data_IF_037521223625
#
_entry.id   IF_037521223625
#
_cell.length_a   1.000
_cell.length_b   1.000
_cell.length_c   1.000
_cell.angle_alpha   90.00
_cell.angle_beta   90.00
_cell.angle_gamma   90.00
#
_symmetry.space_group_name_H-M   'P 1'
#
loop_
_entity.id
_entity.type
_entity.pdbx_description
1 polymer ?
#
# COMPACT_ATOMS: atom_id res chain seq x y z
N UNK A 1 46.70 47.89 -9.39
CA UNK A 1 46.02 47.18 -8.30
C UNK A 1 44.74 47.70 -8.31
N UNK A 2 43.81 46.91 -9.57
CA UNK A 2 42.52 47.21 -9.42
C UNK A 2 41.60 46.41 -10.11
N UNK A 3 42.29 45.31 -11.07
CA UNK A 3 41.52 44.42 -11.39
C UNK A 3 41.29 43.04 -11.13
N UNK A 4 41.21 42.78 -9.81
CA UNK A 4 41.70 40.88 -9.24
C UNK A 4 40.43 40.87 -7.93
N UNK A 5 39.81 42.22 -8.16
CA UNK A 5 38.91 42.04 -6.92
C UNK A 5 37.50 41.63 -7.52
N UNK A 6 37.10 41.80 -8.79
CA UNK A 6 35.54 41.15 -9.63
C UNK A 6 35.99 39.64 -9.71
N UNK A 7 36.66 39.15 -9.55
CA UNK A 7 36.66 37.44 -9.80
C UNK A 7 36.63 36.48 -8.57
N UNK A 8 37.17 37.00 -7.21
CA UNK A 8 36.16 36.57 -5.89
C UNK A 8 35.41 36.71 -5.49
N UNK A 9 34.29 37.75 -6.17
CA UNK A 9 32.76 38.18 -6.27
C UNK A 9 32.35 36.91 -6.53
N UNK A 10 32.15 36.37 -7.94
CA UNK A 10 31.82 35.55 -8.63
C UNK A 10 32.06 34.01 -8.15
N UNK A 11 33.06 33.23 -7.19
CA UNK A 11 32.99 32.36 -6.87
C UNK A 11 32.22 31.75 -5.87
N UNK A 12 32.26 33.15 -4.74
CA UNK A 12 31.46 33.13 -3.38
C UNK A 12 30.01 32.75 -3.62
N UNK A 13 29.50 33.61 -5.15
CA UNK A 13 28.15 33.32 -5.34
C UNK A 13 27.88 31.67 -6.00
N UNK A 14 28.30 31.02 -5.59
CA UNK A 14 28.23 29.42 -6.45
C UNK A 14 28.34 28.23 -5.39
N UNK A 15 28.16 29.11 -3.45
CA UNK A 15 28.72 28.34 -3.02
C UNK A 15 27.01 28.41 -2.35
N UNK A 16 25.75 29.18 -2.62
CA UNK A 16 24.71 29.71 -2.32
C UNK A 16 23.46 28.50 -3.34
N UNK A 17 24.11 27.67 -3.94
CA UNK A 17 22.88 26.71 -4.12
C UNK A 17 22.92 25.14 -4.07
N UNK A 18 23.84 25.29 -2.91
CA UNK A 18 24.19 24.41 -2.90
C UNK A 18 23.47 24.17 -1.15
N UNK A 19 22.19 24.19 -0.93
CA UNK A 19 21.13 23.91 0.10
C UNK A 19 19.73 23.68 -0.26
N UNK A 20 19.69 22.77 -1.05
CA UNK A 20 18.38 22.20 -0.95
C UNK A 20 18.06 20.20 -1.14
N UNK A 21 19.42 20.08 -0.52
CA UNK A 21 19.65 18.29 -0.52
C UNK A 21 18.98 18.41 1.39
N UNK A 22 19.02 19.29 2.32
CA UNK A 22 17.98 19.01 3.45
C UNK A 22 16.79 19.35 3.63
N UNK A 23 16.35 19.87 2.48
CA UNK A 23 14.39 19.81 2.40
C UNK A 23 14.26 18.64 1.61
N UNK A 24 14.51 18.30 0.63
CA UNK A 24 14.60 16.90 0.29
C UNK A 24 14.81 15.30 1.31
N UNK A 25 15.92 15.43 2.08
CA UNK A 25 16.21 14.73 3.37
C UNK A 25 15.02 15.03 4.41
N UNK A 26 14.82 15.69 5.01
CA UNK A 26 13.40 16.38 5.73
C UNK A 26 12.01 15.41 5.42
N UNK A 27 12.14 15.42 3.85
CA UNK A 27 11.01 14.66 2.96
C UNK A 27 11.21 13.37 3.11
N UNK A 28 12.74 13.16 3.07
CA UNK A 28 12.37 11.43 2.61
C UNK A 28 12.55 10.67 4.20
N UNK A 29 13.22 11.58 5.46
CA UNK A 29 12.55 10.90 6.80
C UNK A 29 11.47 11.06 7.15
N UNK A 30 10.50 11.94 6.15
CA UNK A 30 9.06 12.09 6.47
C UNK A 30 8.86 10.71 6.19
N UNK A 31 8.96 10.03 5.12
CA UNK A 31 8.37 8.90 4.69
C UNK A 31 9.20 7.54 5.28
N UNK A 32 10.28 8.28 5.96
CA UNK A 32 10.97 7.08 6.74
C UNK A 32 10.32 6.94 8.17
N UNK A 33 8.79 6.98 8.10
CA UNK A 33 8.52 7.04 9.92
C UNK A 33 8.85 5.59 10.24
N UNK A 34 9.45 5.74 11.46
CA UNK A 34 9.72 4.45 12.11
C UNK A 34 7.94 4.00 13.09
N UNK A 35 8.15 2.92 12.45
CA UNK A 35 6.71 2.29 12.92
C UNK A 35 6.58 2.10 14.33
N UNK A 36 5.54 2.61 15.05
CA UNK A 36 5.46 2.28 16.48
C UNK A 36 5.57 1.00 16.47
N UNK A 37 6.59 0.21 16.60
CA UNK A 37 6.91 -1.19 16.78
C UNK A 37 6.77 -1.80 18.19
N UNK A 38 6.47 -1.10 18.91
CA UNK A 38 5.75 -1.29 20.35
C UNK A 38 4.59 -2.00 20.31
N UNK A 39 3.94 -1.45 18.93
CA UNK A 39 2.34 -1.75 18.74
C UNK A 39 2.55 -2.82 17.32
N UNK A 40 3.56 -3.51 17.03
CA UNK A 40 3.31 -4.62 16.20
C UNK A 40 2.61 -5.58 16.13
N UNK A 41 2.48 -6.05 17.38
CA UNK A 41 1.98 -7.48 17.59
C UNK A 41 0.40 -7.21 17.84
N UNK A 42 -0.13 -5.57 16.94
CA UNK A 42 -1.28 -5.40 17.86
C UNK A 42 -1.69 -5.12 16.38
N UNK A 43 -0.79 -4.79 15.06
CA UNK A 43 -0.82 -4.79 13.68
C UNK A 43 -0.64 -6.12 13.00
N UNK A 44 -1.83 -6.23 11.98
CA UNK A 44 -1.27 -6.76 10.88
C UNK A 44 -0.37 -6.13 10.13
N UNK A 45 0.99 -6.66 9.60
CA UNK A 45 2.01 -6.04 9.18
C UNK A 45 1.47 -4.58 8.12
N UNK A 46 2.24 -3.34 8.88
CA UNK A 46 1.95 -2.21 8.28
C UNK A 46 2.48 -1.98 6.89
N UNK A 47 3.03 -3.35 6.50
CA UNK A 47 3.71 -2.75 4.86
C UNK A 47 2.02 -3.18 3.81
N UNK A 48 1.16 -4.52 4.50
CA UNK A 48 -0.02 -5.15 3.53
C UNK A 48 -1.18 -4.34 4.22
N UNK A 49 -1.23 -3.60 5.04
CA UNK A 49 -2.49 -2.96 5.16
C UNK A 49 -2.85 -1.89 4.37
N UNK A 50 -4.05 -2.07 3.55
CA UNK A 50 -4.76 -1.34 2.59
C UNK A 50 -6.15 -0.16 3.17
N UNK A 51 -6.59 -0.71 4.06
CA UNK A 51 -7.57 -0.42 4.77
C UNK A 51 -7.66 -1.20 5.92
N UNK A 52 -8.43 -0.16 7.03
CA UNK A 52 -8.45 -0.40 8.53
C UNK A 52 -9.60 0.74 9.91
N UNK A 53 -10.57 0.10 10.15
CA UNK A 53 -11.28 0.86 10.88
C UNK A 53 -11.55 -0.29 11.73
N UNK A 54 -12.46 0.33 13.02
CA UNK A 54 -12.94 -1.26 14.16
C UNK A 54 -13.76 -2.16 13.85
N UNK A 55 -14.36 -1.87 12.07
CA UNK A 55 -14.93 -3.09 11.74
C UNK A 55 -14.49 -3.81 11.03
N UNK A 56 -13.49 -3.27 9.92
CA UNK A 56 -12.55 -4.16 8.80
C UNK A 56 -11.53 -3.56 8.52
N UNK A 57 -10.28 -4.75 8.16
CA UNK A 57 -9.23 -4.96 7.61
C UNK A 57 -9.30 -4.98 6.42
N UNK A 58 -8.48 -4.42 5.33
CA UNK A 58 -7.64 -4.73 4.23
C UNK A 58 -6.69 -5.11 3.82
N UNK A 59 -5.82 -6.25 3.80
CA UNK A 59 -4.90 -6.94 3.79
C UNK A 59 -3.99 -6.98 2.14
N UNK A 60 -3.04 -6.45 1.69
CA UNK A 60 -1.96 -7.00 0.60
C UNK A 60 -1.37 -7.64 0.73
N UNK A 61 -1.07 -8.92 0.18
CA UNK A 61 0.79 -9.64 0.44
C UNK A 61 0.98 -10.34 -1.23
N UNK A 62 2.18 -10.70 -1.02
CA UNK A 62 2.12 -11.60 -2.68
C UNK A 62 1.23 -12.38 -2.73
N UNK A 63 0.64 -13.21 -1.83
CA UNK A 63 -0.84 -14.06 -2.10
C UNK A 63 -1.92 -13.83 -2.28
N UNK A 64 -2.23 -12.31 -2.59
CA UNK A 64 -3.45 -11.98 -2.56
C UNK A 64 -3.58 -10.65 -2.22
N UNK A 65 -5.01 -10.16 -2.20
CA UNK A 65 -5.49 -9.43 -1.48
C UNK A 65 -7.02 -10.23 -0.54
N UNK A 66 -7.06 -9.41 0.77
CA UNK A 66 -8.05 -10.16 1.90
C UNK A 66 -8.86 -8.86 2.32
N UNK A 67 -9.86 -8.77 2.65
CA UNK A 67 -10.80 -7.81 3.50
C UNK A 67 -11.33 -9.26 3.86
N UNK A 68 -11.48 -8.58 5.65
CA UNK A 68 -12.15 -9.12 6.75
C UNK A 68 -13.07 -7.58 7.52
N UNK A 69 -13.85 -8.85 8.41
CA UNK A 69 -14.60 -8.51 8.63
C UNK A 69 -14.25 -8.47 10.44
N UNK A 70 -14.18 -7.70 11.51
CA UNK A 70 -12.99 -7.55 12.58
C UNK A 70 -14.71 -8.26 13.77
N UNK A 71 -15.92 -7.56 13.54
CA UNK A 71 -16.86 -7.61 14.67
C UNK A 71 -17.25 -9.32 14.27
N UNK A 72 -17.41 -9.66 13.04
CA UNK A 72 -17.99 -10.49 12.75
C UNK A 72 -16.96 -12.01 12.42
N UNK A 73 -15.93 -11.42 12.75
CA UNK A 73 -14.68 -12.50 12.94
C UNK A 73 -14.76 -13.56 10.85
N UNK A 74 -15.08 -12.72 10.16
CA UNK A 74 -15.11 -13.43 9.08
C UNK A 74 -14.30 -12.87 8.10
N UNK A 75 -13.78 -13.25 7.10
CA UNK A 75 -13.53 -13.11 5.92
C UNK A 75 -14.77 -12.29 4.36
N UNK A 76 -14.57 -11.17 4.30
CA UNK A 76 -15.79 -10.57 3.11
C UNK A 76 -15.05 -11.02 1.60
N UNK A 77 -13.89 -10.93 1.86
CA UNK A 77 -13.35 -11.40 0.00
C UNK A 77 -12.12 -11.50 0.42
N UNK A 78 -11.51 -12.12 -0.67
CA UNK A 78 -10.43 -12.74 -0.78
C UNK A 78 -10.03 -13.14 -2.31
N UNK A 79 -8.78 -12.44 -2.97
CA UNK A 79 -8.39 -13.46 -4.42
C UNK A 79 -6.86 -12.84 -4.29
N UNK A 80 -6.93 -13.89 -5.23
CA UNK A 80 -5.51 -14.14 -5.50
C UNK A 80 -4.44 -13.39 -6.83
N UNK A 81 -3.70 -12.29 -6.92
CA UNK A 81 -3.21 -11.92 -8.01
C UNK A 81 -2.74 -12.97 -8.81
N UNK A 82 -1.72 -13.69 -8.56
CA UNK A 82 -1.25 -14.79 -9.52
C UNK A 82 -2.45 -15.52 -10.55
N UNK A 83 -3.25 -15.93 -9.90
CA UNK A 83 -4.35 -16.86 -10.84
C UNK A 83 -5.61 -15.68 -11.12
N UNK A 84 -5.63 -14.37 -10.95
CA UNK A 84 -5.88 -13.32 -11.79
C UNK A 84 -5.35 -12.83 -13.04
N UNK A 85 -3.93 -13.00 -12.87
CA UNK A 85 -3.01 -12.71 -13.96
C UNK A 85 -3.41 -10.81 -14.35
N UNK A 86 -3.50 -10.11 -13.53
CA UNK A 86 -4.28 -8.89 -13.81
C UNK A 86 -3.38 -8.08 -14.41
N UNK A 87 -1.90 -7.97 -14.26
CA UNK A 87 -0.65 -7.35 -14.55
C UNK A 87 0.36 -7.99 -15.61
N UNK A 88 -0.04 -9.46 -15.50
CA UNK A 88 1.07 -10.17 -16.02
C UNK A 88 2.20 -10.16 -15.36
N UNK A 89 3.43 -10.82 -15.66
CA UNK A 89 4.97 -11.20 -15.02
C UNK A 89 5.82 -9.79 -14.88
N UNK A 90 5.85 -10.07 -13.81
CA UNK A 90 7.35 -8.89 -13.49
C UNK A 90 6.40 -7.46 -12.75
N UNK A 91 5.31 -7.35 -12.88
CA UNK A 91 4.80 -6.37 -12.50
C UNK A 91 4.09 -6.43 -11.05
N UNK A 92 3.94 -5.14 -10.24
CA UNK A 92 3.48 -5.91 -8.59
C UNK A 92 2.43 -5.02 -8.55
N UNK A 93 1.67 -4.64 -7.79
CA UNK A 93 0.41 -4.26 -7.48
C UNK A 93 0.02 -2.95 -6.34
N UNK A 94 -0.20 -1.98 -6.59
CA UNK A 94 -0.71 -1.19 -4.91
C UNK A 94 -1.92 -1.66 -5.05
N UNK A 95 -3.09 -1.68 -3.88
CA UNK A 95 -4.35 -2.02 -3.43
C UNK A 95 -4.91 -0.56 -3.06
N UNK A 96 -6.27 -0.34 -3.55
CA UNK A 96 -6.85 1.11 -2.71
C UNK A 96 -8.33 0.37 -2.79
N UNK A 97 -8.81 0.45 -1.52
CA UNK A 97 -10.66 0.70 -1.24
C UNK A 97 -11.07 1.40 -2.19
N UNK A 98 -12.40 1.53 -2.10
CA UNK A 98 -13.58 2.54 -2.96
C UNK A 98 -13.79 3.38 -1.96
N UNK A 99 -13.98 4.49 -2.32
CA UNK A 99 -14.74 5.33 -1.32
C UNK A 99 -16.16 4.55 -0.58
N UNK A 100 -16.86 4.03 -0.96
CA UNK A 100 -17.98 3.57 -1.16
C UNK A 100 -17.60 2.21 -0.52
N UNK A 101 -16.14 1.98 -0.15
CA UNK A 101 -16.34 0.22 -0.19
C UNK A 101 -16.94 -0.88 -0.50
N UNK A 102 -17.67 -0.80 -1.66
CA UNK A 102 -17.81 -1.72 -3.03
C UNK A 102 -17.22 -1.97 -3.71
N UNK A 103 -15.65 -1.79 -3.62
CA UNK A 103 -14.75 -2.61 -4.63
C UNK A 103 -12.92 -1.94 -4.41
N UNK A 104 -12.44 -3.16 -4.99
CA UNK A 104 -10.89 -2.96 -4.50
C UNK A 104 -10.35 -2.08 -5.88
N UNK A 105 -10.18 -1.18 -5.67
CA UNK A 105 -8.55 -0.90 -7.09
C UNK A 105 -7.21 -1.85 -7.03
N UNK A 106 -6.42 -1.91 -8.12
CA UNK A 106 -5.40 -2.63 -8.35
C UNK A 106 -4.64 -1.66 -9.32
N UNK A 107 -3.76 -1.32 -8.83
CA UNK A 107 -3.14 0.00 -9.45
C UNK A 107 -1.47 -1.31 -9.99
N UNK A 108 -0.85 -1.42 -10.98
CA UNK A 108 0.03 -2.00 -11.47
C UNK A 108 0.93 -0.92 -11.57
N UNK A 109 2.18 -1.69 -11.08
CA UNK A 109 3.66 -0.87 -11.36
C UNK A 109 4.47 -1.73 -11.13
N UNK A 110 6.03 -1.28 -11.64
CA UNK A 110 7.16 -1.74 -11.94
C UNK A 110 8.29 -1.43 -11.32
N UNK A 111 9.56 -1.53 -11.07
CA UNK A 111 10.24 -1.10 -10.70
C UNK A 111 11.02 0.20 -11.14
N UNK A 112 10.95 0.59 -12.29
CA UNK A 112 10.75 1.34 -13.15
C UNK A 112 9.85 2.33 -13.62
N UNK A 113 8.58 2.06 -13.43
CA UNK A 113 7.19 3.35 -13.91
C UNK A 113 5.97 2.60 -13.07
N UNK A 114 5.13 3.36 -12.85
CA UNK A 114 3.41 3.14 -12.53
C UNK A 114 2.99 2.98 -14.00
N UNK A 115 1.79 2.01 -13.87
CA UNK A 115 0.79 1.41 -14.95
C UNK A 115 -0.14 2.45 -15.26
N UNK A 116 0.26 3.71 -15.66
CA UNK A 116 -0.60 4.71 -15.99
C UNK A 116 -2.71 4.62 -16.90
N UNK A 117 -2.31 3.31 -17.75
CA UNK A 117 -3.07 3.35 -19.11
C UNK A 117 -4.43 2.59 -18.67
N UNK A 118 -4.46 1.71 -17.83
CA UNK A 118 -5.19 1.20 -16.81
C UNK A 118 -5.29 0.93 -15.34
N UNK A 119 -6.41 0.42 -14.64
CA UNK A 119 -6.51 0.20 -13.45
C UNK A 119 -7.07 -1.82 -13.91
N UNK A 120 -7.29 -2.74 -12.62
CA UNK A 120 -8.61 -3.33 -12.28
C UNK A 120 -9.41 -2.39 -11.25
N UNK A 121 -10.79 -3.05 -11.30
CA UNK A 121 -11.67 -2.73 -9.97
C UNK A 121 -12.03 -4.08 -9.82
N UNK A 122 -12.47 -4.77 -8.54
CA UNK A 122 -12.48 -6.03 -8.45
C UNK A 122 -13.77 -5.63 -7.39
N UNK A 123 -15.11 -5.94 -8.09
CA UNK A 123 -16.47 -5.65 -7.11
C UNK A 123 -16.30 -6.25 -6.20
N UNK A 124 -16.68 -6.32 -4.75
CA UNK A 124 -16.90 -7.37 -3.72
C UNK A 124 -17.88 -8.22 -3.74
N UNK A 125 -19.32 -7.57 -4.09
CA UNK A 125 -20.50 -8.25 -4.38
C UNK A 125 -20.22 -9.40 -5.40
N UNK A 126 -19.91 -9.06 -6.71
CA UNK A 126 -19.82 -10.13 -7.64
C UNK A 126 -18.80 -11.21 -7.65
N UNK A 127 -17.55 -10.43 -6.91
CA UNK A 127 -16.29 -11.51 -6.85
C UNK A 127 -15.76 -11.29 -8.52
N UNK A 128 -15.93 -10.32 -9.20
CA UNK A 128 -15.65 -10.30 -10.70
C UNK A 128 -14.30 -8.68 -10.73
N UNK A 129 -13.38 -9.19 -11.49
CA UNK A 129 -12.38 -8.24 -11.36
C UNK A 129 -12.87 -7.51 -12.67
N UNK A 130 -12.57 -6.37 -13.74
CA UNK A 130 -12.99 -5.45 -14.16
C UNK A 130 -11.73 -4.88 -14.62
N UNK A 131 -11.01 -4.62 -15.75
CA UNK A 131 -10.19 -3.86 -16.62
C UNK A 131 -10.53 -2.86 -16.76
N UNK A 132 -10.31 -1.36 -16.21
CA UNK A 132 -10.84 -0.17 -16.55
C UNK A 132 -9.54 0.91 -17.21
N UNK A 133 -9.77 1.44 -18.59
CA UNK A 133 -8.98 2.18 -19.01
C UNK A 133 -8.94 3.77 -18.15
N UNK A 134 -8.16 4.40 -18.36
CA UNK A 134 -7.63 5.74 -17.72
C UNK A 134 -7.28 5.50 -15.97
N UNK A 135 -7.25 6.24 -15.35
CA UNK A 135 -6.65 6.35 -14.06
C UNK A 135 -8.16 6.97 -13.37
N UNK A 136 -8.33 6.28 -12.35
CA UNK A 136 -8.97 6.46 -11.44
C UNK A 136 -8.76 8.06 -10.54
N UNK A 137 -10.27 8.63 -9.98
CA UNK A 137 -9.57 9.99 -9.56
C UNK A 137 -9.65 9.41 -7.77
N UNK A 138 -8.92 10.51 -7.34
CA UNK A 138 -8.59 10.13 -5.87
C UNK A 138 -9.84 10.30 -5.01
N UNK A 139 -10.92 10.97 -5.42
CA UNK A 139 -12.13 10.82 -4.55
C UNK A 139 -12.83 9.84 -4.64
N UNK A 140 -12.13 8.84 -5.36
CA UNK A 140 -13.38 7.67 -5.86
C UNK A 140 -12.21 6.55 -4.54
N UNK A 141 -11.20 6.86 -4.01
CA UNK A 141 -10.43 6.11 -3.41
C UNK A 141 -10.43 6.03 -1.68
N UNK A 142 -10.78 5.43 -1.02
CA UNK A 142 -10.71 5.10 0.48
C UNK A 142 -9.43 5.95 1.00
N UNK A 143 -9.26 7.03 1.93
CA UNK A 143 -7.74 6.78 2.09
C UNK A 143 -7.39 5.85 2.67
N UNK A 144 -5.45 5.90 2.52
CA UNK A 144 -5.05 4.86 3.10
C UNK A 144 -4.74 5.32 4.62
N UNK A 145 -4.58 3.89 5.53
CA UNK A 145 -4.39 4.11 6.91
C UNK A 145 -3.85 4.97 7.56
N UNK A 146 -3.68 5.72 7.98
CA UNK A 146 -2.58 6.10 8.71
C UNK A 146 -1.93 6.17 9.09
N UNK A 147 -0.53 6.08 9.02
CA UNK A 147 1.07 5.27 9.30
C UNK A 147 0.64 6.08 11.20
N UNK A 148 0.73 7.37 11.13
CA UNK A 148 0.79 7.86 12.68
C UNK A 148 -0.65 7.48 14.27
N UNK A 149 -1.58 6.85 13.77
CA UNK A 149 -2.71 6.24 14.00
C UNK A 149 -2.31 5.11 14.97
N UNK A 150 -3.23 5.08 16.53
CA UNK A 150 -3.21 3.98 17.45
C UNK A 150 -3.52 3.19 16.50
N UNK A 151 -3.26 1.44 16.72
CA UNK A 151 -3.25 0.40 16.18
C UNK A 151 -4.48 0.00 16.92
N UNK A 152 -5.45 -0.51 15.73
CA UNK A 152 -6.84 -1.24 16.73
C UNK A 152 -6.14 -3.14 17.86
N UNK A 153 -6.85 -2.74 18.86
CA UNK A 153 -6.70 -4.61 19.33
C UNK A 153 -7.69 -5.36 18.85
N UNK A 154 -7.70 -6.25 18.90
CA UNK A 154 -7.90 -7.66 18.94
C UNK A 154 -7.69 -8.71 19.63
N UNK A 155 -7.86 -9.14 19.82
CA UNK A 155 -8.12 -10.91 20.78
C UNK A 155 -7.37 -11.87 19.98
N UNK A 156 -8.20 -11.83 19.10
CA UNK A 156 -8.00 -13.04 18.29
C UNK A 156 -7.32 -13.24 16.90
N UNK A 157 -6.08 -12.24 16.59
CA UNK A 157 -5.74 -12.45 15.70
C UNK A 157 -5.13 -13.87 15.30
N UNK A 158 -5.36 -15.13 15.00
CA UNK A 158 -4.85 -16.11 14.68
C UNK A 158 -4.40 -16.22 13.30
N UNK A 159 -3.32 -16.85 12.80
CA UNK A 159 -3.50 -16.68 11.19
C UNK A 159 -3.80 -17.23 10.54
N UNK A 160 -4.59 -18.91 11.51
CA UNK A 160 -5.75 -19.51 11.37
C UNK A 160 -6.87 -18.80 10.85
N UNK A 161 -7.36 -18.06 11.37
CA UNK A 161 -8.86 -17.26 11.20
C UNK A 161 -8.89 -16.51 9.80
N UNK A 162 -7.32 -16.48 9.29
CA UNK A 162 -7.66 -15.64 7.84
C UNK A 162 -6.92 -16.41 6.76
N UNK A 163 -7.62 -17.25 6.94
CA UNK A 163 -7.00 -18.67 5.98
C UNK A 163 -7.97 -18.62 4.36
N UNK A 164 -7.81 -18.56 3.16
CA UNK A 164 -8.50 -18.87 2.36
C UNK A 164 -7.84 -19.78 1.77
N UNK A 165 -9.32 -20.45 1.10
CA UNK A 165 -9.06 -21.75 0.60
C UNK A 165 -9.68 -21.37 -0.95
N UNK A 166 -8.17 -21.57 -2.15
CA UNK A 166 -9.30 -21.54 -3.57
C UNK A 166 -10.02 -22.24 -3.83
N UNK A 167 -10.90 -21.86 -4.93
CA UNK A 167 -11.73 -23.09 -5.56
C UNK A 167 -11.26 -24.22 -5.99
N UNK A 168 -11.44 -25.18 -5.26
CA UNK A 168 -10.56 -26.91 -5.84
C UNK A 168 -9.30 -26.77 -5.44
N UNK A 169 -8.82 -25.70 -4.47
CA UNK A 169 -7.50 -25.74 -3.32
C UNK A 169 -7.70 -26.48 -2.41
N UNK A 170 -6.79 -27.97 -1.62
CA UNK A 170 -6.95 -27.98 -0.27
C UNK A 170 -6.14 -26.85 0.31
N UNK A 171 -4.98 -26.26 -0.30
CA UNK A 171 -3.59 -25.43 0.03
C UNK A 171 -4.31 -24.41 0.36
N UNK A 172 -4.68 -24.22 2.06
CA UNK A 172 -4.73 -22.65 2.38
C UNK A 172 -3.75 -21.29 2.35
N UNK A 173 -4.25 -20.03 1.70
CA UNK A 173 -3.62 -18.58 1.50
C UNK A 173 -3.76 -18.27 2.89
N UNK A 174 -2.46 -17.64 3.37
CA UNK A 174 -2.44 -17.12 4.94
C UNK A 174 -1.21 -15.72 4.53
N UNK A 175 -2.17 -14.38 4.69
CA UNK A 175 -1.97 -13.40 4.65
C UNK A 175 -0.90 -13.28 5.43
N UNK A 176 -1.10 -13.59 6.83
CA UNK A 176 0.00 -13.11 7.87
C UNK A 176 1.24 -13.99 7.67
N UNK A 177 1.62 -15.30 6.56
CA UNK A 177 2.40 -16.24 7.12
C UNK A 177 3.61 -15.74 6.91
N UNK A 178 4.08 -15.33 7.68
CA UNK A 178 6.14 -14.82 8.55
C UNK A 178 5.86 -14.22 9.80
N UNK A 179 5.83 -15.02 10.90
CA UNK A 179 7.44 -15.06 11.12
C UNK A 179 7.09 -16.32 12.17
N UNK A 180 8.14 -17.16 11.48
CA UNK A 180 8.88 -18.46 12.61
C UNK A 180 9.88 -17.73 13.64
#
# INVERSE_FOLDING_TARGET
MKKYWLIILGVLLLFGAACDKEKEIENYNSYLQTPRYSEAQKRAEIGNLFYETEEKIGIHTSFGVFLYDVEEEKMLTAFDLNVEKAFGEGVLSETRLSSDEKGIYLFGFTHEKTIDDYYYYYEIASGSLFKKSGKAEEKDLFPLPDQNRQAFTTTNWTAEDLAYYPAGSLDPIYPLKGVQ
#
